data_IF_966303973454
#
_entry.id   IF_966303973454
#
_cell.length_a   1.000
_cell.length_b   1.000
_cell.length_c   1.000
_cell.angle_alpha   90.00
_cell.angle_beta   90.00
_cell.angle_gamma   90.00
#
_symmetry.space_group_name_H-M   'P 1'
#
loop_
_entity.id
_entity.type
_entity.pdbx_description
1 polymer ?
#
# COMPACT_ATOMS: atom_id res chain seq x y z
N UNK A 1 -5.86 11.57 -30.20
CA UNK A 1 -5.71 12.80 -29.74
C UNK A 1 -6.26 12.17 -27.85
N UNK A 2 -6.88 10.97 -27.40
CA UNK A 2 -7.31 10.32 -26.39
C UNK A 2 -5.62 9.58 -25.58
N UNK A 3 -4.87 9.32 -26.08
CA UNK A 3 -3.86 8.34 -26.13
C UNK A 3 -2.72 9.26 -25.07
N UNK A 4 -3.05 10.77 -25.68
CA UNK A 4 -1.79 11.34 -24.81
C UNK A 4 -2.22 11.71 -23.37
N UNK A 5 -3.53 11.89 -23.08
CA UNK A 5 -3.96 12.22 -21.69
C UNK A 5 -3.63 11.20 -20.26
N UNK A 6 -4.02 9.56 -21.08
CA UNK A 6 -3.58 8.76 -20.68
C UNK A 6 -2.03 8.56 -19.85
N UNK A 7 -1.43 8.94 -20.73
CA UNK A 7 0.30 9.46 -20.71
C UNK A 7 0.53 9.81 -19.10
N UNK A 8 -0.15 11.27 -19.72
CA UNK A 8 0.13 12.30 -18.58
C UNK A 8 -0.01 11.86 -17.71
N UNK A 9 -1.45 11.41 -17.37
CA UNK A 9 -2.16 11.00 -16.39
C UNK A 9 -1.38 10.01 -15.16
N UNK A 10 -0.77 9.09 -16.09
CA UNK A 10 0.22 7.87 -16.00
C UNK A 10 1.13 9.16 -15.03
N UNK A 11 1.93 9.36 -16.00
CA UNK A 11 3.42 9.90 -15.56
C UNK A 11 3.22 10.91 -14.34
N UNK A 12 1.73 11.28 -14.39
CA UNK A 12 1.65 12.48 -12.98
C UNK A 12 1.37 11.47 -11.46
N UNK A 13 0.52 10.41 -12.10
CA UNK A 13 0.32 9.21 -10.73
C UNK A 13 1.60 8.32 -10.38
N UNK A 14 2.95 8.33 -11.48
CA UNK A 14 3.59 7.44 -11.33
C UNK A 14 4.95 8.58 -10.75
N UNK A 15 5.04 9.67 -11.36
CA UNK A 15 6.09 10.57 -10.19
C UNK A 15 5.19 11.09 -8.91
N UNK A 16 4.28 11.22 -8.40
CA UNK A 16 3.54 10.81 -6.81
C UNK A 16 4.30 9.67 -6.38
N UNK A 17 3.13 8.58 -7.07
CA UNK A 17 3.76 7.21 -6.26
C UNK A 17 5.45 6.70 -6.36
N UNK A 18 6.59 7.24 -7.24
CA UNK A 18 7.40 6.52 -7.08
C UNK A 18 8.78 7.28 -6.07
N UNK A 19 8.36 8.61 -5.66
CA UNK A 19 8.83 8.92 -4.77
C UNK A 19 10.61 8.98 -4.15
N UNK A 20 10.35 9.14 -2.84
CA UNK A 20 12.20 8.75 -2.91
C UNK A 20 12.81 7.42 -2.29
N UNK A 21 12.02 6.42 -2.64
CA UNK A 21 12.20 5.16 -2.56
C UNK A 21 12.56 4.32 -3.21
N UNK A 22 12.79 4.69 -4.92
CA UNK A 22 13.10 4.31 -5.91
C UNK A 22 14.56 5.20 -6.00
N UNK A 23 14.58 5.79 -6.02
CA UNK A 23 15.85 6.75 -6.01
C UNK A 23 16.92 5.53 -4.96
N UNK A 24 16.38 5.50 -3.74
CA UNK A 24 17.15 5.07 -2.40
C UNK A 24 17.30 3.63 -2.98
N UNK A 25 16.26 3.04 -3.61
CA UNK A 25 16.87 1.30 -4.56
C UNK A 25 17.65 1.07 -4.80
N UNK A 26 18.30 1.92 -6.04
CA UNK A 26 19.68 1.38 -6.17
C UNK A 26 21.34 1.64 -5.33
N UNK A 27 21.22 2.59 -4.75
CA UNK A 27 22.25 2.93 -4.04
C UNK A 27 22.08 1.59 -3.02
N UNK A 28 20.87 1.44 -2.34
CA UNK A 28 20.93 0.12 -1.54
C UNK A 28 21.36 -0.79 -1.82
N UNK A 29 21.16 -1.15 -3.37
CA UNK A 29 21.60 -2.37 -4.34
C UNK A 29 23.50 -2.32 -4.30
N UNK A 30 24.03 -1.05 -4.70
CA UNK A 30 25.04 -0.50 -4.70
C UNK A 30 25.98 -0.93 -3.85
N UNK A 31 25.36 -1.14 -2.71
CA UNK A 31 26.24 -1.28 -1.40
C UNK A 31 26.05 -2.32 -0.80
N UNK A 32 25.47 -3.54 -1.33
CA UNK A 32 24.35 -4.42 -0.63
C UNK A 32 25.43 -5.75 -1.83
N UNK A 33 25.59 -5.60 -2.76
CA UNK A 33 25.49 -6.23 -4.01
C UNK A 33 24.53 -7.07 -4.96
N UNK A 34 24.75 -7.70 -6.22
CA UNK A 34 23.60 -7.96 -6.76
C UNK A 34 23.00 -9.47 -5.92
N UNK A 35 23.15 -10.19 -5.50
CA UNK A 35 22.92 -11.37 -5.12
C UNK A 35 21.50 -11.04 -3.76
N UNK A 36 22.63 -10.21 -2.97
CA UNK A 36 21.59 -9.91 -1.77
C UNK A 36 20.80 -9.17 -2.29
N UNK A 37 20.47 -7.93 -3.47
CA UNK A 37 19.29 -8.02 -4.11
C UNK A 37 18.16 -7.97 -4.60
N UNK A 38 18.57 -9.48 -5.42
CA UNK A 38 17.49 -10.35 -5.30
C UNK A 38 17.04 -11.17 -4.34
N UNK A 39 17.73 -11.48 -3.45
CA UNK A 39 16.87 -12.52 -2.11
C UNK A 39 16.08 -11.18 -1.24
N UNK A 40 16.70 -10.11 -1.37
CA UNK A 40 15.57 -8.77 -0.57
C UNK A 40 14.64 -8.88 -0.99
N UNK A 41 14.74 -8.44 -2.77
CA UNK A 41 13.21 -8.30 -3.76
C UNK A 41 12.18 -9.15 -3.55
N UNK A 42 12.85 -10.83 -3.16
CA UNK A 42 12.05 -12.14 -3.24
C UNK A 42 11.26 -11.84 -1.63
N UNK A 43 12.02 -11.71 -0.81
CA UNK A 43 11.82 -11.43 0.50
C UNK A 43 10.87 -10.59 0.70
N UNK A 44 10.77 -9.43 0.51
CA UNK A 44 9.67 -8.18 0.22
C UNK A 44 9.06 -8.38 -0.46
N UNK A 45 8.70 -9.47 -1.77
CA UNK A 45 7.65 -9.70 -2.54
C UNK A 45 6.42 -10.56 -1.45
N UNK A 46 7.53 -11.44 -0.86
CA UNK A 46 6.67 -12.22 0.03
C UNK A 46 5.79 -11.95 0.86
N UNK A 47 6.47 -10.78 1.92
CA UNK A 47 6.45 -10.22 2.71
C UNK A 47 4.76 -9.00 2.27
N UNK A 48 5.36 -8.57 1.08
CA UNK A 48 4.08 -7.40 0.51
C UNK A 48 2.60 -7.98 0.23
N UNK A 49 3.17 -9.60 -0.16
CA UNK A 49 1.64 -10.60 -0.82
C UNK A 49 1.32 -11.28 0.87
N UNK A 50 1.97 -10.85 1.78
CA UNK A 50 1.47 -11.91 3.04
C UNK A 50 0.44 -10.56 3.75
N UNK A 51 1.14 -8.78 3.54
CA UNK A 51 0.37 -8.05 3.99
C UNK A 51 -0.86 -7.60 3.94
N UNK A 52 -1.00 -7.89 2.20
CA UNK A 52 -2.10 -7.75 1.48
C UNK A 52 -3.32 -8.68 1.58
N UNK A 53 -2.65 -10.00 1.91
CA UNK A 53 -3.34 -11.48 1.90
C UNK A 53 -4.44 -10.97 3.56
N UNK A 54 -3.51 -10.64 4.58
CA UNK A 54 -3.73 -10.55 5.81
C UNK A 54 -5.08 -8.77 5.71
N UNK A 55 -4.62 -7.97 5.07
CA UNK A 55 -5.41 -6.90 4.70
C UNK A 55 -7.30 -7.20 3.85
N UNK A 56 -6.85 -7.94 3.15
CA UNK A 56 -8.13 -8.37 2.08
C UNK A 56 -9.04 -9.13 3.59
N UNK A 57 -8.40 -9.80 3.84
CA UNK A 57 -9.24 -10.76 4.98
C UNK A 57 -9.90 -10.11 5.93
N UNK A 58 -9.26 -8.83 6.38
CA UNK A 58 -9.47 -7.95 7.43
C UNK A 58 -10.62 -7.19 6.63
N UNK A 59 -10.65 -6.36 5.61
CA UNK A 59 -11.56 -5.68 4.79
C UNK A 59 -13.12 -7.26 4.54
N UNK A 60 -12.99 -8.15 4.20
CA UNK A 60 -14.01 -8.85 3.81
C UNK A 60 -14.57 -9.11 4.81
N UNK A 61 -13.71 -9.57 6.18
CA UNK A 61 -14.69 -9.77 7.54
C UNK A 61 -15.55 -8.40 8.09
N UNK A 62 -15.08 -6.60 7.59
CA UNK A 62 -15.29 -5.62 7.49
C UNK A 62 -16.73 -5.55 7.04
N UNK A 63 -16.94 -5.56 5.86
CA UNK A 63 -17.69 -5.36 4.43
C UNK A 63 -18.82 -6.61 4.93
N UNK A 64 -18.50 -7.47 5.88
CA UNK A 64 -19.61 -8.82 5.69
C UNK A 64 -20.13 -8.06 7.37
N UNK A 65 -19.57 -7.48 8.00
CA UNK A 65 -20.02 -6.57 9.47
C UNK A 65 -21.16 -5.40 8.79
N UNK A 66 -20.50 -4.32 8.37
CA UNK A 66 -21.27 -3.27 7.89
C UNK A 66 -22.05 -3.63 6.61
N UNK A 67 -22.58 -4.46 5.91
CA UNK A 67 -23.24 -4.48 4.42
C UNK A 67 -22.47 -3.41 3.50
N UNK A 68 -21.50 -2.97 3.22
CA UNK A 68 -21.45 -2.17 2.50
C UNK A 68 -20.59 -3.14 1.25
N UNK A 69 -21.26 -2.78 -0.50
CA UNK A 69 -21.09 -2.99 -1.52
C UNK A 69 -19.26 -3.45 -2.00
N UNK A 70 -18.78 -2.15 -1.64
CA UNK A 70 -17.03 -2.36 -1.24
C UNK A 70 -16.43 -1.16 -0.90
N UNK A 71 -15.12 -1.85 -0.41
CA UNK A 71 -14.41 -0.37 0.53
C UNK A 71 -13.40 -0.75 -0.45
N UNK A 72 -12.85 0.91 -0.36
CA UNK A 72 -11.45 1.17 -0.50
C UNK A 72 -10.65 1.01 0.24
N UNK A 73 -8.59 0.51 -0.25
CA UNK A 73 -8.34 0.31 1.07
C UNK A 73 -8.28 1.41 1.73
N UNK A 74 -8.28 2.94 2.17
CA UNK A 74 -7.93 3.48 3.10
C UNK A 74 -9.22 3.36 3.79
N UNK A 75 -10.35 3.39 3.31
CA UNK A 75 -11.86 3.10 3.97
C UNK A 75 -11.45 1.95 4.59
N UNK A 76 -11.35 0.88 4.31
CA UNK A 76 -10.97 -0.20 5.13
C UNK A 76 -10.01 -0.15 6.44
N UNK A 77 -8.78 0.75 6.18
CA UNK A 77 -8.09 1.52 7.41
C UNK A 77 -8.85 1.80 8.14
N UNK A 78 -9.37 3.12 8.04
CA UNK A 78 -10.13 3.70 8.94
C UNK A 78 -11.00 3.45 9.60
N UNK A 79 -12.02 2.24 8.83
CA UNK A 79 -13.12 1.18 9.48
C UNK A 79 -12.62 0.66 10.79
N UNK A 80 -11.32 -0.20 10.05
CA UNK A 80 -10.52 -1.59 10.97
C UNK A 80 -9.96 -0.43 12.32
N UNK A 81 -9.75 0.92 12.31
CA UNK A 81 -8.71 1.59 13.12
C UNK A 81 -9.78 2.11 14.24
N UNK A 82 -11.18 2.26 13.68
CA UNK A 82 -12.18 2.65 14.44
C UNK A 82 -13.30 1.72 15.32
N UNK A 83 -13.14 0.38 14.97
CA UNK A 83 -13.49 -0.69 15.45
C UNK A 83 -12.25 -1.35 16.68
N UNK A 84 -11.36 -0.79 16.00
CA UNK A 84 -10.02 -1.19 17.32
C UNK A 84 -10.04 -0.28 18.76
N UNK A 85 -8.91 -1.08 19.69
CA UNK A 85 -8.71 -0.72 20.48
C UNK A 85 -9.04 1.13 20.80
N UNK A 86 -9.03 1.36 21.99
CA UNK A 86 -9.11 2.95 22.02
C UNK A 86 -7.77 3.83 21.75
N UNK A 87 -6.91 3.65 22.10
CA UNK A 87 -5.25 3.56 21.78
C UNK A 87 -5.41 3.87 20.30
N UNK A 88 -6.04 3.14 19.21
CA UNK A 88 -6.13 2.88 17.71
C UNK A 88 -7.20 4.08 17.32
N UNK A 89 -8.10 4.24 17.62
CA UNK A 89 -9.48 5.44 17.99
C UNK A 89 -8.67 6.85 17.57
N UNK A 90 -8.16 6.70 18.80
CA UNK A 90 -7.22 8.71 19.06
C UNK A 90 -6.50 8.72 17.48
N UNK A 91 -5.99 7.71 16.73
CA UNK A 91 -4.84 7.76 15.73
C UNK A 91 -5.90 7.85 14.49
N UNK A 92 -7.23 7.52 14.86
CA UNK A 92 -8.39 7.30 13.07
C UNK A 92 -8.96 9.31 13.23
N UNK A 93 -8.07 10.18 13.53
CA UNK A 93 -9.09 11.44 13.21
C UNK A 93 -7.63 12.27 12.40
N UNK A 94 -6.76 11.42 12.23
CA UNK A 94 -5.20 12.21 11.43
C UNK A 94 -5.38 11.69 9.57
N UNK A 95 -6.14 10.83 9.78
CA UNK A 95 -5.73 10.17 8.60
C UNK A 95 -7.16 10.56 7.13
N UNK A 96 -7.43 11.48 6.88
CA UNK A 96 -8.01 12.96 5.87
C UNK A 96 -6.80 13.35 5.07
#
# INVERSE_FOLDING_TARGET
MVSSLNSETLLHLLKGSLGTGILAMPLAFYHSGYVVGVIATACIGILCTYCIHILIKCEYELCKRRKLPSLTYPATAEYALLEGPALFQKIAPYSV
#
